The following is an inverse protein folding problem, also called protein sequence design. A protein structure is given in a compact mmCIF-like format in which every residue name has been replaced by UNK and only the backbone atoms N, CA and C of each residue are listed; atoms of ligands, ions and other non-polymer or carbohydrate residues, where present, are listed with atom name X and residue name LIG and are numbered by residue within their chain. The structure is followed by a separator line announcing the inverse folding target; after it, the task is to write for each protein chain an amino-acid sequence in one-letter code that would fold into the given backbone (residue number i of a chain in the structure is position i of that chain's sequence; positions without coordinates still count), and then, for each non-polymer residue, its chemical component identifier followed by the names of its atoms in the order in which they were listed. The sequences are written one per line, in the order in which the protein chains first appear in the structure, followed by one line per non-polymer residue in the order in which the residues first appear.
data_IF_874172714768
#
_entry.id   IF_874172714768
#
_cell.length_a   1.000
_cell.length_b   1.000
_cell.length_c   1.000
_cell.angle_alpha   90.00
_cell.angle_beta   90.00
_cell.angle_gamma   90.00
#
_symmetry.space_group_name_H-M   'P 1'
#
loop_
_entity.id
_entity.type
_entity.pdbx_description
1 polymer ?
#
# COMPACT_ATOMS: atom_id res chain seq x y z
N UNK A 1 -33.61 -25.29 -28.50
CA UNK A 1 -32.18 -26.18 -27.28
C UNK A 1 -31.48 -24.46 -27.23
N UNK A 2 -31.47 -23.77 -26.02
CA UNK A 2 -30.43 -22.96 -25.44
C UNK A 2 -31.18 -22.67 -23.96
N UNK A 3 -30.58 -22.65 -22.91
CA UNK A 3 -31.63 -22.40 -21.43
C UNK A 3 -31.10 -21.06 -21.36
N UNK A 4 -32.04 -20.41 -21.41
CA UNK A 4 -32.00 -19.21 -20.65
C UNK A 4 -31.50 -19.32 -19.08
N UNK A 5 -30.63 -18.24 -18.72
CA UNK A 5 -30.31 -18.10 -17.38
C UNK A 5 -30.75 -16.87 -16.52
N UNK A 6 -31.51 -16.48 -15.63
CA UNK A 6 -31.89 -15.78 -14.96
C UNK A 6 -31.14 -14.75 -14.34
N UNK A 7 -31.07 -13.57 -14.24
CA UNK A 7 -30.68 -12.67 -13.36
C UNK A 7 -31.46 -12.89 -12.27
N UNK A 8 -31.15 -12.99 -11.09
CA UNK A 8 -31.52 -12.82 -9.75
C UNK A 8 -30.62 -11.34 -9.40
N UNK A 9 -31.23 -10.33 -9.32
CA UNK A 9 -31.03 -9.49 -8.42
C UNK A 9 -30.86 -9.38 -7.43
N UNK A 10 -29.86 -9.33 -6.93
CA UNK A 10 -29.77 -8.62 -5.24
C UNK A 10 -29.12 -7.86 -5.27
N UNK A 11 -29.78 -6.82 -4.59
CA UNK A 11 -29.58 -5.37 -3.90
C UNK A 11 -28.67 -5.49 -3.20
N UNK A 12 -27.40 -5.00 -3.83
CA UNK A 12 -25.87 -4.29 -3.74
C UNK A 12 -25.87 -3.24 -3.46
N UNK A 13 -26.00 -2.33 -3.01
CA UNK A 13 -25.94 -0.79 -2.78
C UNK A 13 -25.19 -0.92 -1.72
N UNK A 14 -23.74 -0.17 -1.97
CA UNK A 14 -23.26 0.65 -1.53
C UNK A 14 -21.56 -0.66 -0.61
N UNK A 15 -20.56 -0.04 -1.70
CA UNK A 15 -19.69 1.01 -1.92
C UNK A 15 -18.76 1.13 -2.79
N UNK A 16 -18.68 1.34 -4.10
CA UNK A 16 -18.24 1.87 -5.44
C UNK A 16 -17.35 2.85 -4.84
N UNK A 17 -15.90 2.36 -4.90
CA UNK A 17 -14.97 3.11 -4.33
C UNK A 17 -14.45 3.01 -6.09
N UNK A 18 -14.89 4.32 -6.68
CA UNK A 18 -14.64 4.14 -8.14
C UNK A 18 -13.40 3.94 -8.48
N UNK A 19 -13.28 2.70 -9.85
CA UNK A 19 -11.94 2.57 -10.46
C UNK A 19 -11.04 3.85 -10.61
N UNK A 20 -11.77 4.78 -11.10
CA UNK A 20 -10.58 6.14 -10.95
C UNK A 20 -10.08 6.79 -9.33
N UNK A 21 -10.38 6.61 -8.52
CA UNK A 21 -10.07 6.73 -7.00
C UNK A 21 -8.77 6.12 -6.60
N UNK A 22 -8.82 4.62 -7.38
CA UNK A 22 -8.24 3.71 -6.94
C UNK A 22 -7.00 3.99 -7.55
N UNK A 23 -6.88 4.10 -9.04
CA UNK A 23 -5.87 4.08 -9.90
C UNK A 23 -4.82 5.59 -9.51
N UNK A 24 -5.91 6.26 -8.77
CA UNK A 24 -4.78 7.62 -8.22
C UNK A 24 -3.82 7.51 -6.79
N UNK A 25 -4.32 6.05 -5.92
CA UNK A 25 -3.56 5.68 -4.82
C UNK A 25 -2.00 4.81 -5.55
N UNK A 26 -2.46 4.10 -6.38
CA UNK A 26 -1.51 2.90 -7.02
C UNK A 26 -0.66 3.21 -8.21
N UNK A 27 -1.12 4.82 -8.34
CA UNK A 27 -0.26 5.54 -9.74
C UNK A 27 1.10 6.23 -9.51
N UNK A 28 1.83 5.55 -10.04
CA UNK A 28 3.54 6.31 -10.05
C UNK A 28 3.61 7.76 -10.14
N UNK A 29 4.21 8.25 -8.99
CA UNK A 29 4.72 9.98 -9.44
C UNK A 29 5.54 10.18 -10.51
N UNK A 30 5.39 10.54 -11.63
CA UNK A 30 5.77 10.57 -12.99
C UNK A 30 7.70 11.50 -12.77
N UNK A 31 8.28 10.35 -12.40
CA UNK A 31 9.83 11.18 -13.20
C UNK A 31 9.80 10.90 -14.43
N UNK A 32 9.84 11.90 -15.04
CA UNK A 32 10.26 12.19 -17.00
C UNK A 32 11.35 11.95 -17.02
N UNK A 33 11.76 11.15 -17.57
CA UNK A 33 13.07 11.00 -18.49
C UNK A 33 13.14 10.60 -19.87
N UNK A 34 12.86 11.40 -21.18
CA UNK A 34 12.92 10.83 -22.18
C UNK A 34 14.44 10.91 -22.84
N UNK A 35 14.76 9.66 -23.61
CA UNK A 35 16.01 9.86 -24.18
C UNK A 35 15.95 8.58 -25.65
N UNK A 36 15.57 8.11 -26.51
CA UNK A 36 15.79 7.40 -27.55
C UNK A 36 17.46 7.73 -27.61
N UNK A 37 18.20 6.51 -28.03
CA UNK A 37 18.63 6.25 -29.38
C UNK A 37 19.57 4.66 -29.04
N UNK A 38 20.07 3.95 -29.88
CA UNK A 38 20.92 3.10 -30.91
C UNK A 38 21.39 2.24 -29.42
N UNK A 39 21.66 0.60 -29.94
CA UNK A 39 22.25 -0.41 -29.99
C UNK A 39 23.44 0.36 -30.62
N UNK A 40 24.40 -0.28 -29.49
CA UNK A 40 25.85 -0.65 -30.09
C UNK A 40 25.89 -1.94 -29.00
N UNK A 41 25.93 -3.34 -29.49
CA UNK A 41 27.11 -4.72 -29.17
C UNK A 41 27.96 -4.14 -28.89
N UNK A 42 28.70 -4.14 -27.94
CA UNK A 42 30.15 -4.30 -27.12
C UNK A 42 29.90 -5.43 -25.65
N UNK A 43 30.32 -6.50 -26.56
CA UNK A 43 31.15 -7.21 -25.21
C UNK A 43 32.01 -6.90 -24.32
N UNK A 44 31.78 -7.37 -23.10
CA UNK A 44 32.85 -6.89 -22.15
C UNK A 44 32.55 -8.04 -21.12
N UNK A 45 33.26 -9.06 -20.59
CA UNK A 45 33.08 -9.80 -19.56
C UNK A 45 34.02 -8.79 -18.32
N UNK A 46 32.95 -8.19 -17.22
CA UNK A 46 33.37 -8.39 -15.90
C UNK A 46 32.84 -9.13 -14.99
N UNK A 47 33.54 -9.72 -14.51
CA UNK A 47 33.49 -10.38 -12.64
C UNK A 47 32.72 -8.83 -12.02
N UNK A 48 32.32 -9.25 -11.17
CA UNK A 48 31.53 -8.30 -10.66
C UNK A 48 29.61 -8.76 -10.05
N UNK A 49 29.89 -9.85 -8.87
CA UNK A 49 29.08 -9.91 -7.91
C UNK A 49 28.83 -8.74 -6.99
N UNK A 50 28.13 -7.81 -7.63
CA UNK A 50 26.97 -7.31 -6.68
C UNK A 50 25.66 -8.66 -6.66
N UNK A 51 25.99 -8.38 -5.09
CA UNK A 51 25.16 -9.20 -3.87
C UNK A 51 24.42 -7.98 -4.08
N UNK A 52 23.03 -7.91 -3.71
CA UNK A 52 22.60 -6.73 -3.04
C UNK A 52 22.98 -6.50 -1.93
N UNK A 53 23.10 -5.42 -1.45
CA UNK A 53 23.49 -5.06 -0.30
C UNK A 53 22.44 -5.27 1.03
N UNK A 54 22.47 -6.42 1.88
CA UNK A 54 21.96 -6.58 2.71
C UNK A 54 22.01 -5.47 3.50
N UNK A 55 21.28 -4.59 3.87
CA UNK A 55 21.59 -3.69 5.19
C UNK A 55 21.04 -4.55 6.78
N UNK A 56 22.48 -5.10 7.23
CA UNK A 56 22.96 -5.84 8.16
C UNK A 56 21.69 -5.28 9.47
N UNK A 57 20.34 -5.45 9.33
CA UNK A 57 19.49 -5.21 10.69
C UNK A 57 19.82 -7.37 11.28
N UNK A 58 20.94 -7.53 11.93
CA UNK A 58 21.35 -8.57 12.51
C UNK A 58 19.97 -9.02 12.85
N UNK A 59 18.97 -9.61 12.50
CA UNK A 59 18.20 -10.59 13.28
C UNK A 59 16.74 -11.07 11.83
N UNK A 60 16.83 -10.81 10.85
CA UNK A 60 15.90 -11.26 9.84
C UNK A 60 15.58 -12.70 10.08
N UNK A 61 15.17 -13.51 9.85
CA UNK A 61 14.52 -14.74 9.80
C UNK A 61 13.64 -14.86 8.69
N UNK A 62 14.21 -15.61 7.68
CA UNK A 62 13.46 -15.42 6.11
C UNK A 62 12.31 -16.82 6.50
N UNK A 63 10.97 -16.46 5.80
CA UNK A 63 10.24 -17.81 5.97
C UNK A 63 10.17 -18.73 4.89
N UNK A 64 9.90 -20.00 5.87
CA UNK A 64 9.67 -21.01 4.14
C UNK A 64 8.64 -21.31 3.79
N UNK A 65 8.87 -21.61 2.45
CA UNK A 65 7.38 -21.97 1.51
C UNK A 65 6.37 -21.74 2.16
N UNK A 66 6.56 -22.90 2.73
CA UNK A 66 5.10 -23.73 3.73
C UNK A 66 4.68 -22.71 4.71
N UNK A 67 5.62 -21.95 5.22
CA UNK A 67 5.23 -20.70 6.58
C UNK A 67 4.61 -19.77 5.34
N UNK A 68 5.44 -19.03 4.33
CA UNK A 68 4.45 -18.27 3.49
C UNK A 68 3.20 -18.22 3.20
N UNK A 69 2.74 -19.80 2.79
CA UNK A 69 1.81 -19.70 2.14
C UNK A 69 0.63 -19.93 3.61
N UNK A 70 1.20 -20.72 4.66
CA UNK A 70 0.69 -20.32 6.14
C UNK A 70 -0.03 -18.61 6.36
N UNK A 71 0.88 -17.85 6.10
CA UNK A 71 0.76 -16.32 6.50
C UNK A 71 0.26 -16.11 5.65
N UNK A 72 -0.04 -15.92 4.53
CA UNK A 72 -0.89 -15.58 3.01
C UNK A 72 -2.06 -16.18 3.56
N UNK A 73 -2.42 -17.07 3.82
CA UNK A 73 -4.14 -18.09 4.14
C UNK A 73 -4.65 -16.54 5.32
N UNK A 74 -3.48 -16.95 6.16
CA UNK A 74 -4.34 -15.70 7.55
C UNK A 74 -4.11 -14.34 7.25
N UNK A 75 -3.41 -13.79 6.18
CA UNK A 75 -3.60 -12.52 5.88
C UNK A 75 -4.83 -12.51 5.18
N UNK A 76 -5.11 -13.46 4.39
CA UNK A 76 -6.31 -13.99 3.67
C UNK A 76 -7.84 -13.44 4.12
N UNK A 77 -7.67 -13.60 5.52
CA UNK A 77 -8.88 -13.67 6.51
C UNK A 77 -9.42 -11.96 6.73
N UNK A 78 -8.32 -11.57 6.93
CA UNK A 78 -8.07 -9.61 7.00
C UNK A 78 -8.31 -9.08 6.01
N UNK A 79 -8.14 -9.41 4.66
CA UNK A 79 -8.19 -8.37 2.82
C UNK A 79 -9.54 -8.15 3.20
N UNK A 80 -9.34 -6.72 3.02
CA UNK A 80 -10.97 -6.24 2.65
C UNK A 80 -11.50 -6.12 1.07
N UNK A 81 -13.02 -6.37 1.21
CA UNK A 81 -13.38 -6.44 -0.27
C UNK A 81 -13.07 -5.62 -1.22
N UNK A 82 -12.39 -4.75 -1.12
CA UNK A 82 -12.52 -4.16 -1.55
C UNK A 82 -10.69 -4.17 -2.70
N UNK A 83 -10.04 -4.88 -2.33
CA UNK A 83 -8.52 -5.43 -2.74
C UNK A 83 -9.55 -6.62 -3.49
N UNK A 84 -10.35 -7.64 -3.25
CA UNK A 84 -10.46 -8.10 -3.93
C UNK A 84 -11.41 -8.00 -5.60
N UNK A 85 -12.15 -6.65 -5.22
CA UNK A 85 -12.35 -6.06 -6.55
C UNK A 85 -11.25 -5.39 -7.34
N UNK A 86 -10.49 -5.48 -6.60
CA UNK A 86 -8.90 -4.90 -7.54
C UNK A 86 -7.97 -5.48 -8.27
N UNK A 87 -7.93 -6.94 -7.63
CA UNK A 87 -7.34 -7.86 -7.72
C UNK A 87 -8.01 -8.44 -8.53
N UNK A 88 -8.10 -8.87 -9.93
CA UNK A 88 -8.66 -9.28 -11.13
C UNK A 88 -8.72 -10.78 -10.85
N UNK A 89 -8.58 -11.46 -10.23
CA UNK A 89 -8.23 -13.00 -9.41
C UNK A 89 -8.02 -13.01 -8.07
N UNK A 90 -8.11 -13.75 -7.18
CA UNK A 90 -7.38 -14.03 -5.98
C UNK A 90 -6.38 -14.35 -5.66
N UNK A 91 -5.76 -15.35 -7.26
CA UNK A 91 -4.69 -15.85 -7.17
C UNK A 91 -3.13 -14.40 -7.72
N UNK A 92 -3.57 -13.25 -8.06
CA UNK A 92 -2.77 -11.64 -7.95
C UNK A 92 -3.19 -11.46 -6.61
N UNK A 93 -3.73 -11.55 -5.66
CA UNK A 93 -3.64 -10.62 -4.47
C UNK A 93 -3.01 -11.56 -3.57
N UNK A 94 -2.80 -13.25 -3.68
CA UNK A 94 -2.01 -13.89 -3.16
C UNK A 94 -0.91 -13.72 -3.81
N UNK A 95 -0.14 -13.26 -4.84
CA UNK A 95 1.21 -13.86 -5.71
C UNK A 95 1.68 -11.94 -5.06
N UNK A 96 0.76 -11.03 -4.96
CA UNK A 96 1.63 -10.10 -4.02
C UNK A 96 1.41 -10.21 -2.51
N UNK A 97 0.56 -10.85 -1.31
CA UNK A 97 1.37 -11.71 -0.54
C UNK A 97 2.24 -12.12 0.07
N UNK A 98 2.09 -13.26 -0.78
CA UNK A 98 3.21 -14.05 -1.17
C UNK A 98 4.65 -13.19 -1.31
N UNK A 99 4.80 -12.02 -1.85
CA UNK A 99 5.43 -11.29 -1.95
C UNK A 99 6.36 -10.79 -0.60
N UNK A 100 5.03 -9.81 0.02
CA UNK A 100 4.80 -9.24 1.57
C UNK A 100 5.35 -10.07 2.20
N UNK A 101 4.48 -11.50 2.75
CA UNK A 101 5.41 -12.64 3.30
C UNK A 101 6.91 -13.43 3.58
N UNK A 102 7.43 -13.21 2.10
CA UNK A 102 8.94 -13.46 1.67
C UNK A 102 9.92 -12.24 2.09
N UNK A 103 9.06 -10.73 1.87
CA UNK A 103 10.53 -9.60 2.54
C UNK A 103 10.20 -9.47 3.78
N UNK A 104 9.16 -10.14 4.28
CA UNK A 104 9.25 -9.80 6.06
C UNK A 104 9.69 -10.73 6.97
N UNK A 105 10.12 -10.69 8.41
CA UNK A 105 10.63 -11.33 9.37
C UNK A 105 9.17 -12.22 9.19
N UNK A 106 9.95 -13.52 9.57
CA UNK A 106 9.30 -14.92 10.02
C UNK A 106 8.13 -14.49 10.97
N UNK A 107 8.65 -13.77 12.30
CA UNK A 107 8.11 -13.60 13.52
C UNK A 107 7.41 -12.02 13.71
N UNK A 108 7.42 -11.12 12.61
CA UNK A 108 7.02 -10.32 12.48
C UNK A 108 5.11 -10.94 11.45
N UNK A 109 4.26 -10.22 12.17
CA UNK A 109 3.50 -10.00 11.66
C UNK A 109 2.50 -8.66 11.10
N UNK A 110 2.41 -8.21 9.58
CA UNK A 110 2.06 -7.10 9.54
C UNK A 110 1.16 -6.21 10.09
N UNK A 111 -0.10 -6.69 10.13
CA UNK A 111 -1.79 -6.62 10.43
C UNK A 111 -1.92 -6.87 12.16
N UNK A 112 -1.42 -7.70 12.94
CA UNK A 112 -2.04 -7.81 14.30
C UNK A 112 -1.16 -7.99 14.94
N UNK A 113 0.48 -7.03 14.74
CA UNK A 113 1.38 -7.00 15.56
C UNK A 113 1.44 -5.26 15.61
N UNK A 114 1.25 -4.84 17.08
CA UNK A 114 1.46 -3.73 18.11
C UNK A 114 3.08 -3.07 17.74
N UNK A 115 4.06 -3.92 17.53
CA UNK A 115 5.07 -3.61 17.20
C UNK A 115 5.39 -2.98 15.45
N UNK A 116 7.01 -2.65 15.21
CA UNK A 116 7.42 -2.72 14.10
C UNK A 116 7.49 -3.81 13.53
N UNK A 117 7.40 -4.11 12.00
CA UNK A 117 7.20 -5.53 10.91
C UNK A 117 8.14 -4.58 9.74
N UNK A 118 9.06 -5.16 9.47
CA UNK A 118 10.38 -4.90 8.80
C UNK A 118 10.36 -5.01 7.18
N UNK A 119 10.40 -4.37 5.98
CA UNK A 119 10.77 -4.60 5.33
C UNK A 119 12.25 -5.18 4.45
N UNK A 120 12.11 -6.21 3.64
CA UNK A 120 13.96 -6.67 3.75
C UNK A 120 13.91 -7.02 2.24
N UNK A 121 13.05 -6.62 1.05
CA UNK A 121 12.78 -6.68 -0.10
C UNK A 121 13.16 -5.09 -0.77
N UNK A 122 12.10 -5.04 -1.96
CA UNK A 122 13.07 -4.41 -3.64
C UNK A 122 12.33 -2.97 -2.55
N UNK A 123 13.62 -1.75 -2.37
CA UNK A 123 13.13 -0.41 -2.07
C UNK A 123 13.65 0.55 -3.42
N UNK A 124 12.56 1.65 -3.48
CA UNK A 124 13.13 2.77 -4.45
C UNK A 124 14.17 3.11 -4.45
N UNK A 125 14.89 3.73 -5.62
CA UNK A 125 16.04 4.08 -5.73
C UNK A 125 16.14 5.43 -5.35
N UNK A 126 15.25 6.78 -5.37
CA UNK A 126 15.37 7.60 -5.46
C UNK A 126 15.42 8.24 -3.14
N UNK A 127 14.42 7.49 -2.64
CA UNK A 127 14.17 7.96 -1.41
C UNK A 127 14.40 6.97 -0.59
N UNK A 128 14.71 5.61 -1.09
CA UNK A 128 14.88 4.14 -0.35
C UNK A 128 13.67 4.13 0.30
N UNK A 129 12.52 3.96 0.20
CA UNK A 129 11.24 3.41 0.18
C UNK A 129 10.95 2.02 0.54
N UNK A 130 10.27 1.64 0.79
CA UNK A 130 9.78 -0.11 0.71
C UNK A 130 8.60 0.25 -0.70
N UNK A 131 8.73 -1.07 -1.62
CA UNK A 131 8.08 -1.14 -2.60
C UNK A 131 7.69 -2.55 -3.36
N UNK A 132 7.31 -2.78 -4.25
CA UNK A 132 6.97 -3.96 -4.29
C UNK A 132 6.82 -3.48 -6.05
N UNK A 133 7.07 -4.82 -6.81
CA UNK A 133 7.02 -5.13 -8.53
C UNK A 133 5.43 -5.81 -8.48
N UNK A 134 4.10 -5.23 -9.48
CA UNK A 134 3.16 -6.01 -9.25
C UNK A 134 2.85 -5.05 -11.05
N UNK A 135 1.99 -6.00 -11.60
CA UNK A 135 1.18 -6.05 -12.64
C UNK A 135 0.02 -5.10 -12.12
N UNK A 136 -0.29 -3.73 -12.73
CA UNK A 136 -1.60 -3.57 -12.15
C UNK A 136 -3.06 -4.05 -13.10
N UNK A 137 -4.18 -3.73 -12.73
CA UNK A 137 -5.12 -4.58 -13.60
C UNK A 137 -5.42 -3.50 -14.44
N UNK A 138 -5.53 -3.97 -15.67
CA UNK A 138 -5.13 -3.04 -17.11
C UNK A 138 -3.94 -2.72 -17.72
N UNK A 139 -2.90 -2.94 -16.52
CA UNK A 139 -1.46 -2.56 -17.46
C UNK A 139 -1.35 -4.30 -17.73
N UNK A 140 0.14 -4.33 -18.28
CA UNK A 140 0.56 -5.22 -19.28
C UNK A 140 1.93 -5.35 -18.57
N UNK A 141 2.99 -4.51 -18.53
CA UNK A 141 4.31 -4.00 -17.59
C UNK A 141 3.64 -4.47 -16.06
N UNK A 142 4.83 -4.97 -15.62
CA UNK A 142 5.00 -4.45 -14.08
C UNK A 142 5.35 -3.30 -13.97
N UNK A 143 4.75 -2.93 -12.62
CA UNK A 143 5.30 -1.05 -11.85
C UNK A 143 5.45 -1.29 -10.83
N UNK A 144 6.43 -0.33 -10.57
CA UNK A 144 7.17 -0.68 -9.31
C UNK A 144 6.04 0.12 -8.44
N UNK A 145 5.66 0.15 -7.02
CA UNK A 145 4.56 0.76 -6.00
C UNK A 145 4.92 0.73 -4.72
N UNK A 146 4.64 2.06 -3.86
CA UNK A 146 4.76 2.14 -2.65
C UNK A 146 4.24 0.78 -1.63
N UNK A 147 4.70 0.52 -1.01
CA UNK A 147 4.69 -0.84 -0.33
C UNK A 147 3.47 -0.48 0.79
N UNK A 148 3.69 0.20 1.45
CA UNK A 148 2.73 0.93 2.66
C UNK A 148 1.15 1.45 1.81
N UNK A 149 1.34 1.95 0.56
CA UNK A 149 0.20 2.44 0.02
C UNK A 149 -0.76 1.00 -0.49
N UNK A 150 0.03 0.15 -0.75
CA UNK A 150 -0.70 -1.06 -1.23
C UNK A 150 -1.46 -2.06 0.04
N UNK A 151 -0.21 -1.70 0.95
CA UNK A 151 -1.17 -2.63 2.03
C UNK A 151 -2.18 -1.87 2.75
N UNK A 152 -2.08 -0.96 2.89
CA UNK A 152 -3.33 0.19 3.42
C UNK A 152 -4.46 -0.12 2.42
N UNK A 153 -3.96 -0.09 0.86
CA UNK A 153 -5.29 -0.50 0.26
C UNK A 153 -5.31 -1.98 0.61
N UNK A 154 -4.93 -2.65 0.68
CA UNK A 154 -6.06 -4.15 1.12
C UNK A 154 -6.12 -4.73 2.68
N UNK A 155 -5.67 -3.41 3.65
CA UNK A 155 -6.23 -4.04 4.67
C UNK A 155 -6.61 -3.02 5.57
N UNK A 156 -6.35 -2.01 5.28
CA UNK A 156 -7.13 -0.74 6.13
C UNK A 156 -8.23 -1.05 6.22
N UNK A 157 -9.29 -0.63 7.51
CA UNK A 157 -10.63 -0.89 7.68
C UNK A 157 -11.31 0.52 6.50
N UNK A 158 -12.58 0.63 6.47
CA UNK A 158 -13.20 1.83 5.30
C UNK A 158 -12.82 3.47 5.77
N UNK A 159 -12.90 3.61 7.28
CA UNK A 159 -12.39 4.68 8.23
C UNK A 159 -11.16 5.23 7.45
N UNK A 160 -9.94 4.41 7.96
CA UNK A 160 -8.66 4.38 7.80
C UNK A 160 -8.46 4.55 6.36
N UNK A 161 -8.89 4.02 5.37
CA UNK A 161 -8.80 3.77 3.99
C UNK A 161 -9.34 5.36 3.31
N UNK A 162 -10.28 5.68 3.94
CA UNK A 162 -11.12 6.57 3.70
C UNK A 162 -9.94 8.45 4.24
N UNK A 163 -9.90 8.23 5.37
CA UNK A 163 -8.78 9.44 5.69
C UNK A 163 -7.46 9.13 4.63
N UNK A 164 -6.84 7.95 4.56
CA UNK A 164 -5.64 7.73 3.51
C UNK A 164 -5.70 8.49 2.21
N UNK A 165 -6.82 8.19 1.92
CA UNK A 165 -7.49 9.30 0.36
C UNK A 165 -7.22 10.59 0.10
N UNK A 166 -6.75 11.31 1.55
CA UNK A 166 -6.76 12.46 1.30
C UNK A 166 -5.73 13.25 1.15
N UNK A 167 -4.48 12.33 1.94
CA UNK A 167 -3.18 12.57 1.78
C UNK A 167 -2.50 12.40 0.22
N UNK A 168 -1.27 13.00 0.16
CA UNK A 168 -0.66 13.19 -0.82
C UNK A 168 -0.25 11.65 -1.77
N UNK A 169 -0.26 11.80 -3.09
CA UNK A 169 0.11 10.33 -3.76
C UNK A 169 1.58 10.01 -3.43
N UNK A 170 2.46 10.60 -1.93
CA UNK A 170 3.55 9.86 -1.94
C UNK A 170 3.40 8.69 -0.83
N UNK A 171 4.74 8.04 -0.57
CA UNK A 171 5.19 7.34 0.48
C UNK A 171 3.86 7.72 2.09
N UNK A 172 3.32 6.86 2.87
CA UNK A 172 2.73 7.17 4.00
C UNK A 172 4.17 7.25 4.79
N UNK A 173 3.79 7.96 5.91
CA UNK A 173 4.80 8.45 7.39
C UNK A 173 4.77 7.26 8.12
N UNK A 174 5.77 6.46 8.35
CA UNK A 174 5.65 5.48 9.50
C UNK A 174 5.96 6.19 10.57
N UNK A 175 4.41 6.05 12.30
CA UNK A 175 4.82 6.58 13.00
C UNK A 175 5.85 6.39 13.78
N UNK A 176 6.55 5.28 13.57
CA UNK A 176 7.72 4.80 14.22
C UNK A 176 9.25 5.65 13.45
N UNK A 177 8.78 6.34 12.59
CA UNK A 177 10.03 6.89 11.92
C UNK A 177 10.84 6.18 10.68
N UNK A 178 10.97 5.20 10.50
CA UNK A 178 11.31 4.05 9.66
C UNK A 178 10.48 3.75 8.51
N UNK A 179 10.58 4.54 7.21
CA UNK A 179 10.04 3.57 5.86
C UNK A 179 9.94 2.93 5.35
N UNK A 180 11.05 1.84 5.78
CA UNK A 180 10.83 0.29 5.86
C UNK A 180 9.67 -0.19 6.33
N UNK A 181 9.52 -0.24 7.51
CA UNK A 181 8.36 -0.37 8.50
C UNK A 181 6.89 -0.20 7.37
N UNK A 182 6.78 -2.22 7.39
CA UNK A 182 5.13 -1.79 6.83
C UNK A 182 4.16 -2.65 7.44
N UNK A 183 3.90 -2.52 8.96
CA UNK A 183 3.22 -2.87 10.14
C UNK A 183 2.28 -1.79 9.71
N UNK A 184 0.85 -2.48 10.18
CA UNK A 184 -0.66 -1.37 9.83
C UNK A 184 -0.65 -0.37 10.94
N UNK A 185 -0.36 -1.06 12.00
CA UNK A 185 -0.22 -0.23 13.67
C UNK A 185 0.82 1.18 13.37
N UNK A 186 1.68 1.20 12.79
CA UNK A 186 2.60 1.89 12.78
C UNK A 186 2.43 2.91 11.44
N UNK A 187 1.38 2.63 10.09
CA UNK A 187 1.23 3.30 9.29
C UNK A 187 0.40 4.68 10.09
N UNK A 188 1.16 5.75 9.70
CA UNK A 188 0.77 6.90 10.70
C UNK A 188 -0.62 7.12 10.02
N UNK A 189 -1.19 7.48 10.56
CA UNK A 189 -2.82 8.25 11.28
C UNK A 189 -2.34 10.18 11.54
N UNK A 190 -2.12 10.40 10.32
CA UNK A 190 -2.06 11.94 10.29
C UNK A 190 -3.11 12.70 9.59
N UNK A 191 -4.82 11.75 9.80
CA UNK A 191 -5.77 12.35 9.10
C UNK A 191 -6.09 13.03 10.75
N UNK A 192 -5.48 13.38 11.78
CA UNK A 192 -5.81 13.69 12.82
C UNK A 192 -5.05 14.91 13.66
N UNK A 193 -5.26 15.70 12.92
CA UNK A 193 -4.76 17.39 12.88
C UNK A 193 -5.28 18.31 11.81
N UNK A 194 -6.04 18.51 11.84
CA UNK A 194 -7.02 19.38 10.74
C UNK A 194 -8.39 19.76 12.00
N UNK A 195 -8.41 20.54 12.34
CA UNK A 195 -9.27 21.72 12.49
C UNK A 195 -10.01 21.47 13.72
N UNK A 196 -9.02 21.72 14.94
CA UNK A 196 -9.92 22.49 16.55
C UNK A 196 -8.84 23.11 17.17
N UNK A 197 -8.57 24.64 16.43
CA UNK A 197 -8.89 25.56 17.17
C UNK A 197 -8.80 26.74 17.04
N UNK A 198 -9.49 28.16 16.22
CA UNK A 198 -9.76 28.69 16.05
C UNK A 198 -11.12 29.07 16.78
N UNK A 199 -10.96 29.60 18.15
CA UNK A 199 -12.17 30.25 18.56
C UNK A 199 -11.95 31.49 18.31
N UNK A 200 -12.43 32.24 16.99
CA UNK A 200 -12.27 33.36 16.70
C UNK A 200 -13.63 34.19 17.89
N UNK A 201 -13.58 33.97 18.95
CA UNK A 201 -14.41 35.49 19.78
C UNK A 201 -13.95 36.53 19.36
N UNK A 202 -14.61 36.76 18.10
CA UNK A 202 -14.92 38.49 18.30
C UNK A 202 -16.67 38.45 17.74
N UNK A 203 -16.67 39.91 18.54
CA UNK A 203 -18.18 40.56 18.71
C UNK A 203 -19.59 39.91 18.97
N UNK A 204 -20.41 40.39 19.76
CA UNK A 204 -20.63 42.13 19.91
C UNK A 204 -21.33 42.09 21.12
N UNK A 205 -21.68 43.32 22.26
CA UNK A 205 -22.26 44.01 22.68
C UNK A 205 -23.86 44.09 22.14
N UNK A 206 -24.63 44.22 23.36
CA UNK A 206 -25.46 45.00 23.56
C UNK A 206 -25.73 45.62 25.04
N UNK A 207 -25.55 46.85 25.25
CA UNK A 207 -25.98 47.90 25.78
C UNK A 207 -27.60 47.54 26.33
N UNK A 208 -28.62 47.57 27.35
CA UNK A 208 -29.68 48.05 26.98
C UNK A 208 -30.05 48.29 29.07
N UNK A 209 -30.16 49.33 29.41
CA UNK A 209 -30.58 50.09 30.77
C UNK A 209 -31.56 49.85 30.12
N UNK A 210 -32.81 49.61 31.53
CA UNK A 210 -34.04 50.34 31.57
C UNK A 210 -34.70 49.80 33.63
N UNK A 211 -34.94 51.14 33.84
CA UNK A 211 -35.68 51.40 35.30
C UNK A 211 -35.71 50.15 35.93
#
# INVERSE_FOLDING_TARGET
MQPLVPCLAGTGLLCYVSWHQLKKLVSPSDSSNNSDKKEKKVKKERDGNEEPRQNPKTGFQPRSDEEVKQTVERWLEHVHPRALDFFSTEQQLREVLESVARGTDANSDIILNEGCAFWYGDVTNDDLQASIRMIKPGETTESVTYLNRVLAFIFADDRSFKALMKLPKVPFKMSCGDQLCVSLSCMAAEAVHMDSEKTESDDDSDDSDSD
#
